data_IF_361373182840
#
_entry.id   IF_361373182840
#
_cell.length_a   1.000
_cell.length_b   1.000
_cell.length_c   1.000
_cell.angle_alpha   90.00
_cell.angle_beta   90.00
_cell.angle_gamma   90.00
#
_symmetry.space_group_name_H-M   'P 1'
#
loop_
_entity.id
_entity.type
_entity.pdbx_description
1 polymer ?
#
# COMPACT_ATOMS: atom_id res chain seq x y z
N UNK A 1 -4.85 8.23 -3.27
CA UNK A 1 -5.30 7.55 -2.02
C UNK A 1 -5.65 8.25 -0.97
N UNK A 2 -5.76 7.85 0.42
CA UNK A 2 -6.16 8.69 1.66
C UNK A 2 -5.20 8.61 2.72
N UNK A 3 -4.74 8.78 3.50
CA UNK A 3 -3.79 8.78 4.57
C UNK A 3 -4.53 9.79 6.15
N UNK A 4 -4.83 8.98 6.75
CA UNK A 4 -5.10 9.67 8.29
C UNK A 4 -3.95 8.97 9.16
N UNK A 5 -3.43 10.07 10.24
CA UNK A 5 -2.42 9.82 11.49
C UNK A 5 -1.31 10.75 11.33
N UNK A 6 -0.44 10.91 12.24
CA UNK A 6 0.72 11.35 12.45
C UNK A 6 1.43 11.23 10.54
N UNK A 7 2.16 12.62 10.71
CA UNK A 7 3.35 12.56 9.31
C UNK A 7 2.19 12.04 7.66
N UNK A 8 0.95 12.04 8.35
CA UNK A 8 0.13 11.83 6.75
C UNK A 8 0.52 12.61 5.61
N UNK A 9 0.89 13.83 5.65
CA UNK A 9 1.36 14.71 5.10
C UNK A 9 2.93 14.33 4.29
N UNK A 10 3.49 13.59 5.09
CA UNK A 10 4.81 13.87 4.72
C UNK A 10 5.22 12.20 3.67
N UNK A 11 3.97 11.36 4.07
CA UNK A 11 3.53 10.16 3.17
C UNK A 11 2.65 9.73 2.29
N UNK A 12 2.01 11.12 1.59
CA UNK A 12 0.91 11.34 0.77
C UNK A 12 1.99 11.54 -0.30
N UNK A 13 3.24 12.08 -0.66
CA UNK A 13 4.28 12.11 -1.55
C UNK A 13 4.65 10.76 -2.46
N UNK A 14 4.70 10.00 -1.69
CA UNK A 14 4.65 8.56 -2.31
C UNK A 14 3.56 8.39 -3.68
N UNK A 15 2.18 8.34 -2.79
CA UNK A 15 1.32 8.12 -3.85
C UNK A 15 1.00 9.11 -4.53
N UNK A 16 1.29 10.63 -4.86
CA UNK A 16 0.94 11.41 -5.53
C UNK A 16 1.78 11.19 -6.44
N UNK A 17 3.09 10.88 -6.46
CA UNK A 17 4.32 9.94 -7.78
C UNK A 17 3.65 8.61 -7.94
N UNK A 18 3.08 7.83 -7.44
CA UNK A 18 2.72 6.90 -8.36
C UNK A 18 1.79 6.68 -9.13
N UNK A 19 0.77 7.62 -8.52
CA UNK A 19 -0.60 8.51 -9.72
C UNK A 19 0.45 8.55 -10.95
N UNK A 20 1.18 9.80 -10.77
CA UNK A 20 2.20 10.71 -12.13
C UNK A 20 2.66 9.76 -12.59
N UNK A 21 3.49 8.40 -11.98
CA UNK A 21 3.75 7.17 -13.02
C UNK A 21 2.65 6.43 -13.39
N UNK A 22 1.86 6.69 -13.07
CA UNK A 22 1.01 5.50 -14.30
C UNK A 22 1.27 4.09 -13.18
N UNK A 23 1.70 4.14 -11.99
CA UNK A 23 2.22 3.31 -11.32
C UNK A 23 0.55 2.30 -10.72
N UNK A 24 0.51 0.83 -10.85
CA UNK A 24 -0.14 -0.13 -10.42
C UNK A 24 -0.07 -0.45 -9.43
N UNK A 25 -0.57 -1.30 -8.62
CA UNK A 25 -1.02 -1.89 -7.36
C UNK A 25 0.15 -3.42 -7.29
N UNK A 26 0.66 -3.46 -8.48
CA UNK A 26 1.92 -4.66 -8.33
C UNK A 26 3.30 -4.04 -7.93
N UNK A 27 3.32 -2.73 -8.48
CA UNK A 27 4.84 -1.85 -8.81
C UNK A 27 4.73 -1.70 -7.26
N UNK A 28 3.83 -0.93 -6.94
CA UNK A 28 3.53 -0.22 -5.56
C UNK A 28 4.00 -1.27 -4.57
N UNK A 29 3.14 -2.77 -4.64
CA UNK A 29 3.42 -3.65 -3.38
C UNK A 29 4.33 -4.31 -3.90
N UNK A 30 5.41 -4.39 -4.81
CA UNK A 30 6.60 -4.79 -4.77
C UNK A 30 7.67 -4.01 -4.75
N UNK A 31 7.62 -2.95 -4.10
CA UNK A 31 8.47 -1.73 -3.96
C UNK A 31 8.69 -2.56 -2.10
N UNK A 32 9.81 -2.80 -2.03
CA UNK A 32 10.25 -3.00 -0.71
C UNK A 32 10.37 -1.80 0.20
N UNK A 33 9.44 -1.88 1.16
CA UNK A 33 9.42 -0.41 1.87
C UNK A 33 10.05 -0.76 3.40
N UNK A 34 10.36 -0.19 3.70
CA UNK A 34 11.88 -0.07 5.12
C UNK A 34 10.45 -0.43 6.20
N UNK A 35 11.41 -1.57 6.80
CA UNK A 35 10.52 -1.89 8.05
C UNK A 35 11.29 -1.85 9.68
N UNK A 36 10.66 -1.60 10.70
CA UNK A 36 9.12 -0.83 11.01
C UNK A 36 9.43 1.10 10.79
N UNK A 37 8.18 0.87 9.86
CA UNK A 37 7.59 2.94 9.30
C UNK A 37 6.30 2.68 8.87
N UNK A 38 5.83 3.72 9.08
CA UNK A 38 4.64 4.65 8.86
C UNK A 38 4.45 4.75 7.08
N UNK A 39 5.59 4.28 6.56
CA UNK A 39 5.29 4.07 5.15
C UNK A 39 5.23 3.41 4.55
N UNK A 40 5.45 1.97 5.37
CA UNK A 40 5.47 0.45 4.80
C UNK A 40 3.88 0.22 4.62
N UNK A 41 3.15 1.12 5.25
CA UNK A 41 1.55 1.20 4.66
C UNK A 41 0.83 1.28 3.55
N UNK A 42 1.97 2.15 2.75
CA UNK A 42 1.78 1.94 1.22
C UNK A 42 1.52 1.47 0.67
N UNK A 43 2.63 0.39 0.40
CA UNK A 43 2.83 -1.24 0.55
C UNK A 43 2.28 -2.14 0.68
N UNK A 44 2.22 -2.03 2.27
CA UNK A 44 1.38 -2.84 2.75
C UNK A 44 -0.49 -2.91 1.94
N UNK A 45 -1.15 -1.66 2.08
CA UNK A 45 -2.06 -1.82 1.23
C UNK A 45 -2.19 -1.89 -0.01
N UNK A 46 -1.14 -1.42 -1.20
CA UNK A 46 -1.32 -2.49 -2.50
C UNK A 46 -1.04 -3.47 -2.15
N UNK A 47 -0.52 -4.23 -1.49
CA UNK A 47 -0.89 -5.60 -1.09
C UNK A 47 -1.81 -6.45 -0.85
N UNK A 48 -2.74 -5.58 0.08
CA UNK A 48 -3.96 -5.96 0.84
C UNK A 48 -5.29 -5.88 -0.84
N UNK A 49 -4.96 -4.70 -1.50
CA UNK A 49 -5.64 -4.98 -2.58
C UNK A 49 -5.51 -6.12 -3.82
N UNK A 50 -3.89 -6.87 -3.71
CA UNK A 50 -4.26 -7.96 -4.73
C UNK A 50 -4.39 -8.82 -3.73
N UNK A 51 -4.57 -9.31 -2.33
CA UNK A 51 -4.79 -10.23 -1.25
C UNK A 51 -3.36 -10.93 -1.30
N UNK A 52 -2.52 -10.06 -1.87
CA UNK A 52 -0.91 -10.86 -0.93
C UNK A 52 -0.48 -10.43 0.47
N UNK A 53 -0.93 -9.60 1.06
CA UNK A 53 -0.68 -9.26 2.60
C UNK A 53 -1.15 -9.85 3.40
N UNK A 54 0.24 -10.60 4.02
CA UNK A 54 0.25 -11.61 5.13
C UNK A 54 -0.08 -10.75 6.47
N UNK A 55 0.09 -10.01 6.62
CA UNK A 55 -0.25 -8.72 7.78
C UNK A 55 -1.51 -8.39 8.11
N UNK A 56 -2.28 -8.81 7.80
CA UNK A 56 -3.73 -8.45 7.68
C UNK A 56 -4.08 -10.38 7.67
N UNK A 57 -5.68 -10.23 7.87
CA UNK A 57 -6.18 -11.74 7.92
C UNK A 57 -6.66 -11.81 6.83
N UNK A 58 -7.17 -13.34 5.63
CA UNK A 58 -7.03 -12.99 4.43
C UNK A 58 -8.41 -13.04 3.97
N UNK A 59 -8.52 -12.78 2.68
CA UNK A 59 -9.31 -11.70 2.09
C UNK A 59 -10.45 -13.09 2.07
N UNK A 60 -11.46 -13.04 2.19
CA UNK A 60 -12.51 -14.32 1.64
C UNK A 60 -12.89 -14.01 0.11
N UNK A 61 -12.46 -15.57 -0.06
CA UNK A 61 -12.77 -15.85 -1.90
C UNK A 61 -14.08 -15.70 -1.89
N UNK A 62 -14.78 -15.17 -2.87
CA UNK A 62 -16.36 -14.77 -3.02
C UNK A 62 -16.82 -16.85 -3.49
N UNK A 63 -17.80 -17.25 -3.29
CA UNK A 63 -17.87 -18.24 -3.82
C UNK A 63 -18.18 -17.97 -4.91
N UNK A 64 -17.88 -19.19 -5.86
CA UNK A 64 -18.20 -19.14 -7.06
C UNK A 64 -19.81 -20.10 -7.34
#
# INVERSE_FOLDING_TARGET
GGIVGTHAGDLIGEVCLAIEMGADAVDIGKTIHPHPTLGESVGLAAEAALGHCTDLPPVKKKPH
#
